data_IF_385293976034
#
_entry.id   IF_385293976034
#
_cell.length_a   1.000
_cell.length_b   1.000
_cell.length_c   1.000
_cell.angle_alpha   90.00
_cell.angle_beta   90.00
_cell.angle_gamma   90.00
#
_symmetry.space_group_name_H-M   'P 1'
#
loop_
_entity.id
_entity.type
_entity.pdbx_description
1 polymer ?
#
# COMPACT_ATOMS: atom_id res chain seq x y z
N UNK A 1 1.12 11.11 -11.46
CA UNK A 1 2.02 11.65 -10.81
C UNK A 1 2.88 9.93 -11.05
N UNK A 2 4.16 9.92 -11.14
CA UNK A 2 5.08 9.16 -11.19
C UNK A 2 5.57 8.11 -9.84
N UNK A 3 5.14 6.94 -9.33
CA UNK A 3 5.54 6.33 -7.98
C UNK A 3 6.29 5.26 -8.32
N UNK A 4 6.83 5.11 -7.68
CA UNK A 4 8.32 4.35 -7.92
C UNK A 4 8.13 3.01 -6.58
N UNK A 5 7.36 2.22 -7.37
CA UNK A 5 6.85 0.76 -6.38
C UNK A 5 7.57 -0.19 -5.66
N UNK A 6 9.26 -0.19 -6.14
CA UNK A 6 9.85 -0.88 -5.05
C UNK A 6 10.42 -0.22 -4.26
N UNK A 7 10.26 1.05 -3.44
CA UNK A 7 10.62 1.90 -3.05
C UNK A 7 10.39 0.78 -1.19
N UNK A 8 11.54 0.85 -0.69
CA UNK A 8 11.49 -0.41 0.55
C UNK A 8 11.09 0.77 1.73
N UNK A 9 9.81 0.21 2.42
CA UNK A 9 9.31 0.93 3.44
C UNK A 9 10.10 0.38 4.86
N UNK A 10 10.22 1.85 5.75
CA UNK A 10 11.26 1.90 6.42
C UNK A 10 11.00 1.93 7.95
N UNK A 11 11.69 2.13 8.97
CA UNK A 11 10.94 1.94 10.25
C UNK A 11 10.96 3.49 10.61
N UNK A 12 10.45 4.31 12.09
CA UNK A 12 10.85 5.00 12.16
C UNK A 12 11.84 5.77 12.59
N UNK A 13 13.35 5.39 12.59
CA UNK A 13 14.08 5.79 12.57
C UNK A 13 14.79 6.20 10.88
N UNK A 14 14.04 5.69 9.61
CA UNK A 14 14.18 6.28 8.63
C UNK A 14 15.29 5.21 8.33
N UNK A 15 15.96 4.35 8.48
CA UNK A 15 17.54 3.34 8.62
C UNK A 15 16.98 2.16 8.09
N UNK A 16 16.45 1.13 9.07
CA UNK A 16 16.12 0.08 9.01
C UNK A 16 14.85 -0.22 8.39
N UNK A 17 14.93 -1.50 7.02
CA UNK A 17 13.58 -1.74 6.53
C UNK A 17 12.85 -2.43 7.32
N UNK A 18 11.11 -2.48 6.83
CA UNK A 18 10.37 -3.14 7.65
C UNK A 18 10.65 -4.65 7.13
N UNK A 19 10.39 -5.40 7.85
CA UNK A 19 10.80 -6.65 7.47
C UNK A 19 9.03 -7.83 6.87
N UNK A 20 9.21 -7.95 6.03
CA UNK A 20 7.71 -8.71 6.04
C UNK A 20 8.08 -10.14 6.59
N UNK A 21 7.03 -10.17 7.94
CA UNK A 21 6.95 -11.44 8.77
C UNK A 21 6.63 -12.88 7.80
N UNK A 22 6.35 -12.84 6.85
CA UNK A 22 5.43 -14.35 6.15
C UNK A 22 6.58 -14.83 4.99
N UNK A 23 7.12 -14.04 4.46
CA UNK A 23 8.49 -14.76 3.44
C UNK A 23 9.66 -13.61 3.94
N UNK A 24 10.36 -12.87 5.03
CA UNK A 24 11.04 -12.62 5.91
C UNK A 24 12.09 -11.67 4.66
N UNK A 25 11.48 -10.86 3.39
CA UNK A 25 12.17 -10.11 2.48
C UNK A 25 11.52 -8.69 3.31
N UNK A 26 12.19 -7.37 2.63
CA UNK A 26 11.60 -6.05 2.63
C UNK A 26 10.16 -5.69 2.56
N UNK A 27 9.63 -5.07 3.16
CA UNK A 27 8.26 -4.93 2.52
C UNK A 27 8.61 -3.58 1.71
N UNK A 28 8.09 -3.63 0.52
CA UNK A 28 7.72 -2.28 -0.40
C UNK A 28 6.88 -1.47 -0.33
N UNK A 29 6.72 -0.38 -0.91
CA UNK A 29 5.56 0.68 -1.07
C UNK A 29 4.19 -0.45 -2.18
N UNK A 30 5.07 -1.41 -3.25
CA UNK A 30 4.21 -2.57 -3.84
C UNK A 30 3.17 -3.22 -2.76
N UNK A 31 4.66 -3.83 -2.07
CA UNK A 31 3.62 -4.83 -1.22
C UNK A 31 2.40 -4.13 0.08
N UNK A 32 2.93 -3.00 0.22
CA UNK A 32 1.67 -2.11 0.89
C UNK A 32 0.26 -2.31 0.27
N UNK A 33 0.41 -1.44 -0.91
CA UNK A 33 -0.72 -1.30 -1.86
C UNK A 33 -1.31 -1.96 -2.25
N UNK A 34 -0.79 -3.24 -2.61
CA UNK A 34 -1.42 -4.62 -3.22
C UNK A 34 -2.40 -5.24 -1.85
N UNK A 35 -1.48 -5.28 -0.67
CA UNK A 35 -2.61 -5.84 0.67
C UNK A 35 -3.20 -5.04 0.83
N UNK A 36 -3.15 -3.56 0.75
CA UNK A 36 -4.43 -2.54 1.12
C UNK A 36 -5.34 -2.36 0.51
N UNK A 37 -5.30 -3.12 -0.82
CA UNK A 37 -6.44 -3.18 -1.88
C UNK A 37 -7.16 -4.16 -1.90
N UNK A 38 -6.64 -5.58 -1.73
CA UNK A 38 -6.75 -6.75 -1.71
C UNK A 38 -7.56 -7.08 -0.30
N UNK A 39 -7.21 -6.78 0.98
CA UNK A 39 -7.62 -7.01 2.49
C UNK A 39 -9.03 -6.88 2.38
N UNK A 40 -10.34 -7.86 2.67
CA UNK A 40 -10.91 -7.52 2.84
C UNK A 40 -11.67 -7.32 4.17
N UNK A 41 -12.33 -5.62 3.62
CA UNK A 41 -12.78 -5.00 5.25
C UNK A 41 -14.26 -5.51 5.57
N UNK A 42 -14.67 -5.53 6.55
CA UNK A 42 -15.30 -5.39 7.52
C UNK A 42 -16.34 -4.71 7.13
N UNK A 43 -17.88 -4.54 6.44
CA UNK A 43 -19.09 -3.62 5.89
C UNK A 43 -18.53 -2.82 4.55
N UNK A 44 -17.08 -3.51 3.91
CA UNK A 44 -17.04 -2.83 2.65
C UNK A 44 -18.08 -3.08 1.17
N UNK A 45 -19.10 -1.91 0.96
CA UNK A 45 -20.03 -2.31 -0.23
C UNK A 45 -18.71 -3.31 -1.96
N UNK A 46 -19.54 -4.38 -1.95
CA UNK A 46 -19.02 -5.03 -2.68
C UNK A 46 -18.59 -4.16 -4.33
N UNK A 47 -19.43 -3.42 -4.46
CA UNK A 47 -19.34 -2.36 -5.48
C UNK A 47 -17.81 -1.63 -5.74
N UNK A 48 -17.39 -1.40 -4.31
CA UNK A 48 -15.87 -0.98 -4.66
C UNK A 48 -15.06 -1.47 -4.64
N UNK A 49 -14.98 -2.83 -4.49
CA UNK A 49 -14.14 -4.02 -5.11
C UNK A 49 -13.72 -3.86 -6.27
N UNK A 50 -14.76 -3.63 -7.27
CA UNK A 50 -13.65 -3.54 -8.56
C UNK A 50 -12.93 -2.48 -9.25
N UNK A 51 -13.35 -0.93 -8.33
CA UNK A 51 -12.33 -0.67 -8.48
C UNK A 51 -10.84 -1.06 -7.94
N UNK A 52 -10.70 -1.18 -6.80
CA UNK A 52 -9.55 -2.09 -6.40
C UNK A 52 -9.30 -2.79 -6.97
N UNK A 53 -9.75 -3.63 -7.24
CA UNK A 53 -9.00 -5.15 -8.16
C UNK A 53 -8.41 -4.01 -9.41
N UNK A 54 -9.30 -3.05 -9.94
CA UNK A 54 -8.61 -2.63 -11.62
C UNK A 54 -7.07 -1.70 -11.37
N UNK A 55 -7.15 -1.20 -9.90
CA UNK A 55 -6.32 -0.81 -9.41
C UNK A 55 -5.26 -1.58 -9.14
N UNK A 56 -5.17 -2.84 -8.48
CA UNK A 56 -4.32 -3.79 -7.93
C UNK A 56 -3.51 -4.07 -9.66
N UNK A 57 -4.70 -4.48 -10.40
CA UNK A 57 -3.82 -5.12 -11.53
C UNK A 57 -3.06 -3.82 -12.47
N UNK A 58 -2.91 -2.83 -12.22
CA UNK A 58 -2.33 -1.46 -12.34
C UNK A 58 -1.13 -1.26 -11.71
N UNK A 59 -0.59 -2.08 -10.82
CA UNK A 59 -0.10 -2.09 -9.72
C UNK A 59 0.62 -3.28 -9.98
N UNK A 60 0.26 -4.85 -10.40
CA UNK A 60 1.04 -5.77 -9.89
C UNK A 60 2.65 -6.12 -11.04
N UNK A 61 2.02 -5.58 -11.59
CA UNK A 61 3.19 -5.95 -12.99
C UNK A 61 4.59 -4.89 -12.87
N UNK A 62 4.06 -3.63 -12.50
CA UNK A 62 5.02 -2.53 -12.95
C UNK A 62 5.89 -1.98 -11.55
N UNK A 63 6.53 -1.65 -12.09
CA UNK A 63 8.14 -1.01 -10.59
C UNK A 63 7.80 0.05 -11.05
N UNK A 64 7.04 0.94 -11.83
CA UNK A 64 7.02 2.47 -11.77
C UNK A 64 5.28 2.71 -12.03
N UNK A 65 4.60 3.44 -11.41
CA UNK A 65 3.17 3.91 -12.13
C UNK A 65 2.88 5.01 -12.28
N UNK A 66 1.77 5.24 -12.99
CA UNK A 66 1.25 6.89 -13.38
C UNK A 66 0.04 6.71 -13.05
N UNK A 67 -0.09 7.32 -11.52
CA UNK A 67 -1.43 7.17 -10.67
C UNK A 67 -2.19 8.60 -10.29
N UNK A 68 -3.07 8.50 -10.91
CA UNK A 68 -4.40 9.99 -10.67
C UNK A 68 -4.57 9.69 -9.38
N UNK A 69 -4.73 11.62 -9.18
CA UNK A 69 -4.53 11.77 -7.97
C UNK A 69 -6.01 11.07 -6.96
N UNK A 70 -7.40 10.69 -7.63
CA UNK A 70 -7.95 9.92 -7.32
C UNK A 70 -7.84 8.22 -6.74
N UNK A 71 -7.06 8.08 -7.35
CA UNK A 71 -6.35 5.94 -7.42
C UNK A 71 -5.47 6.73 -5.92
N UNK A 72 -4.66 7.40 -6.18
CA UNK A 72 -3.44 8.37 -4.88
C UNK A 72 -4.72 7.91 -3.39
N UNK A 73 -5.87 8.66 -3.59
CA UNK A 73 -6.20 9.10 -2.28
C UNK A 73 -7.26 7.65 -2.14
N UNK A 74 -7.78 6.79 -3.01
CA UNK A 74 -8.29 5.17 -2.82
C UNK A 74 -7.30 4.53 -2.16
N UNK A 75 -6.21 4.69 -2.19
CA UNK A 75 -4.81 3.69 -1.58
C UNK A 75 -5.08 4.13 -0.65
N UNK A 76 -4.16 5.49 -0.39
CA UNK A 76 -3.89 5.94 1.30
C UNK A 76 -5.15 5.94 2.05
N UNK A 77 -6.38 5.83 1.39
CA UNK A 77 -7.65 5.75 2.65
C UNK A 77 -7.41 4.17 2.63
N UNK A 78 -7.25 2.92 2.15
CA UNK A 78 -7.36 1.53 2.51
C UNK A 78 -5.97 1.40 3.64
N UNK A 79 -4.99 2.16 2.84
CA UNK A 79 -3.45 1.69 3.88
C UNK A 79 -3.91 2.35 5.56
N UNK A 80 -4.58 3.67 5.24
CA UNK A 80 -4.99 4.28 6.57
C UNK A 80 -5.99 2.95 7.86
N UNK A 81 -6.91 2.35 6.87
CA UNK A 81 -7.39 1.11 7.76
C UNK A 81 -6.92 0.28 8.26
N UNK A 82 -5.78 -0.79 7.35
CA UNK A 82 -5.44 -1.77 7.68
C UNK A 82 -4.05 -1.59 8.01
N UNK A 83 -3.29 -0.44 7.69
CA UNK A 83 -1.90 -0.43 8.32
C UNK A 83 -2.56 0.91 9.54
N UNK A 84 -1.86 0.74 10.76
CA UNK A 84 -2.07 1.40 11.87
C UNK A 84 -1.06 2.69 11.63
N UNK A 85 -1.50 3.95 11.59
CA UNK A 85 -0.61 5.12 11.25
C UNK A 85 0.63 4.84 11.71
N UNK A 86 1.34 4.55 10.82
CA UNK A 86 2.68 4.64 11.08
C UNK A 86 3.03 6.33 11.49
N UNK A 87 3.15 6.52 13.09
CA UNK A 87 3.43 7.38 13.66
C UNK A 87 4.86 7.97 13.62
N UNK A 88 5.15 8.76 12.62
CA UNK A 88 6.35 9.44 12.87
C UNK A 88 6.58 10.24 14.19
N UNK A 89 7.41 9.10 15.19
CA UNK A 89 7.37 10.15 16.14
C UNK A 89 6.52 9.78 17.67
N UNK A 90 6.71 8.77 18.09
CA UNK A 90 6.98 8.98 19.52
C UNK A 90 8.24 8.67 20.12
N UNK A 91 8.89 9.67 20.48
CA UNK A 91 9.88 9.65 21.48
C UNK A 91 9.72 8.65 22.96
#
# INVERSE_FOLDING_TARGET
MEIKLTTVIKQSDGIKPIINQENNLDLTLKDVCINALLTPLEGEDKKKKYPDYELWKKLRDVTKVDLKAEEIVRIKEKIEIIYPPLVMGQA
#
